data_IF_885693360419
#
_entry.id   IF_885693360419
#
_cell.length_a   1.000
_cell.length_b   1.000
_cell.length_c   1.000
_cell.angle_alpha   90.00
_cell.angle_beta   90.00
_cell.angle_gamma   90.00
#
_symmetry.space_group_name_H-M   'P 1'
#
loop_
_entity.id
_entity.type
_entity.pdbx_description
1 polymer ?
#
# COMPACT_ATOMS: atom_id res chain seq x y z
N UNK A 1 39.47 43.61 -33.24
CA UNK A 1 38.35 43.74 -32.76
C UNK A 1 37.35 43.11 -33.88
N UNK A 2 37.43 41.56 -33.42
CA UNK A 2 36.37 41.30 -34.91
C UNK A 2 35.19 42.41 -35.26
N UNK A 3 35.16 42.45 -36.46
CA UNK A 3 33.81 42.83 -37.03
C UNK A 3 32.05 42.44 -36.27
N UNK A 4 32.03 43.32 -35.66
CA UNK A 4 30.47 42.79 -34.94
C UNK A 4 29.56 42.17 -35.88
N UNK A 5 29.37 41.12 -35.92
CA UNK A 5 28.52 40.25 -36.93
C UNK A 5 27.28 40.47 -36.42
N UNK A 6 26.43 41.01 -37.35
CA UNK A 6 24.49 41.36 -37.38
C UNK A 6 23.77 40.25 -38.13
N UNK A 7 23.22 39.46 -37.18
CA UNK A 7 22.56 38.34 -38.20
C UNK A 7 21.32 38.77 -38.53
N UNK A 8 21.77 38.75 -40.07
CA UNK A 8 20.04 38.69 -41.07
C UNK A 8 18.52 38.54 -41.35
N UNK A 9 18.51 38.02 -39.91
CA UNK A 9 17.01 37.66 -39.65
C UNK A 9 16.86 38.33 -39.02
N UNK A 10 17.18 38.35 -37.64
CA UNK A 10 16.80 39.15 -36.49
C UNK A 10 17.66 40.42 -36.00
N UNK A 11 18.35 41.07 -37.03
CA UNK A 11 18.76 42.13 -36.86
C UNK A 11 19.78 42.36 -35.45
N UNK A 12 19.94 41.25 -34.91
CA UNK A 12 20.91 41.23 -33.54
C UNK A 12 22.33 40.94 -33.73
N UNK A 13 22.86 41.59 -32.74
CA UNK A 13 24.69 41.36 -32.75
C UNK A 13 24.80 39.86 -31.90
N UNK A 14 25.71 39.07 -32.65
CA UNK A 14 25.89 37.79 -32.45
C UNK A 14 27.41 38.31 -31.42
N UNK A 15 27.59 37.16 -29.80
CA UNK A 15 28.34 37.22 -28.79
C UNK A 15 30.17 37.09 -29.77
N UNK A 16 30.12 37.18 -30.39
CA UNK A 16 31.80 37.29 -31.45
C UNK A 16 32.47 36.36 -31.71
N UNK A 17 31.93 34.80 -31.35
CA UNK A 17 32.66 33.53 -31.24
C UNK A 17 31.28 32.68 -31.89
N UNK A 18 32.29 31.83 -33.13
CA UNK A 18 31.53 30.93 -33.59
C UNK A 18 31.98 29.28 -32.95
N UNK A 19 30.54 28.53 -32.97
CA UNK A 19 30.78 26.67 -32.45
C UNK A 19 30.01 26.28 -33.86
N UNK A 20 31.19 25.53 -34.34
CA UNK A 20 30.69 24.23 -35.20
C UNK A 20 29.53 24.84 -36.08
N UNK A 21 29.80 26.28 -36.25
CA UNK A 21 28.22 26.56 -37.52
C UNK A 21 27.19 27.67 -36.36
N UNK A 22 27.63 27.46 -35.46
CA UNK A 22 26.21 28.38 -34.48
C UNK A 22 26.65 29.32 -34.04
N UNK A 23 25.94 30.75 -33.54
CA UNK A 23 26.54 31.77 -33.19
C UNK A 23 25.30 32.16 -32.10
N UNK A 24 25.31 32.91 -30.96
CA UNK A 24 24.84 33.06 -29.70
C UNK A 24 24.18 34.76 -30.24
N UNK A 25 22.89 34.90 -30.10
CA UNK A 25 22.63 36.58 -30.14
C UNK A 25 22.56 36.55 -28.98
N UNK A 26 23.30 38.13 -28.75
CA UNK A 26 23.33 38.86 -27.49
C UNK A 26 21.35 39.69 -27.32
N UNK A 27 21.04 38.93 -27.56
CA UNK A 27 19.37 39.32 -26.85
C UNK A 27 19.33 39.67 -25.72
N UNK A 28 18.64 40.83 -24.94
CA UNK A 28 18.22 40.69 -23.59
C UNK A 28 17.19 39.84 -23.29
N UNK A 29 17.40 39.31 -21.76
CA UNK A 29 16.65 38.27 -21.64
C UNK A 29 14.81 38.88 -21.60
N UNK A 30 13.50 38.32 -22.03
CA UNK A 30 12.52 38.32 -21.92
C UNK A 30 12.13 39.13 -20.85
N UNK A 31 11.27 40.47 -20.83
CA UNK A 31 10.89 40.68 -19.77
C UNK A 31 9.82 40.13 -18.81
N UNK A 32 9.14 38.93 -19.24
CA UNK A 32 8.24 38.70 -18.53
C UNK A 32 9.10 37.37 -17.15
N UNK A 33 10.18 36.57 -18.29
CA UNK A 33 10.80 36.04 -17.43
C UNK A 33 11.81 35.83 -16.71
N UNK A 34 12.49 37.03 -16.37
CA UNK A 34 12.59 38.28 -15.55
C UNK A 34 12.10 38.32 -14.13
N UNK A 35 10.76 38.58 -14.66
CA UNK A 35 9.57 39.26 -13.57
C UNK A 35 9.29 38.43 -13.37
N UNK A 36 9.22 36.64 -13.44
CA UNK A 36 8.68 35.28 -13.29
C UNK A 36 10.01 34.84 -12.04
N UNK A 37 11.08 35.04 -12.51
CA UNK A 37 12.26 34.98 -12.01
C UNK A 37 12.10 35.21 -10.67
N UNK A 38 12.12 36.88 -10.57
CA UNK A 38 11.77 37.29 -9.63
C UNK A 38 10.70 37.35 -7.94
N UNK A 39 10.02 36.20 -9.08
CA UNK A 39 8.90 36.16 -8.14
C UNK A 39 8.48 35.02 -7.40
N UNK A 40 9.37 34.44 -7.82
CA UNK A 40 9.98 33.03 -7.63
C UNK A 40 10.76 33.17 -6.19
N UNK A 41 11.38 34.02 -6.48
CA UNK A 41 12.44 34.60 -5.39
C UNK A 41 11.94 35.06 -3.99
N UNK A 42 10.83 36.12 -4.73
CA UNK A 42 9.77 36.38 -3.36
C UNK A 42 9.46 35.38 -2.53
N UNK A 43 8.76 34.82 -3.46
CA UNK A 43 7.79 33.28 -2.94
C UNK A 43 8.85 32.46 -2.01
N UNK A 44 10.14 32.20 -2.54
CA UNK A 44 11.04 31.41 -1.69
C UNK A 44 11.25 32.36 -0.32
N UNK A 45 11.36 33.25 -0.27
CA UNK A 45 11.66 34.33 1.05
C UNK A 45 10.69 33.94 1.60
N UNK A 46 9.27 34.40 1.31
CA UNK A 46 8.07 33.70 1.96
C UNK A 46 7.73 32.70 2.26
N UNK A 47 8.23 31.07 1.99
CA UNK A 47 7.68 29.71 2.14
C UNK A 47 8.81 29.69 3.16
N UNK A 48 10.14 30.05 3.03
CA UNK A 48 11.10 30.04 4.05
C UNK A 48 10.79 30.45 5.38
N UNK A 49 9.81 31.71 5.40
CA UNK A 49 9.52 32.30 6.71
C UNK A 49 8.44 30.97 7.05
N UNK A 50 7.25 31.48 6.32
CA UNK A 50 6.59 30.49 6.84
C UNK A 50 6.39 29.07 6.82
N UNK A 51 7.34 28.71 6.64
CA UNK A 51 7.52 26.96 7.05
C UNK A 51 8.86 26.64 7.47
N UNK A 52 8.81 25.56 8.04
CA UNK A 52 10.31 24.55 8.82
C UNK A 52 11.12 24.64 7.71
N UNK A 53 12.22 25.06 7.43
CA UNK A 53 13.56 25.75 6.44
C UNK A 53 14.86 25.59 6.79
N UNK A 54 15.20 25.73 7.80
CA UNK A 54 16.78 26.31 7.85
C UNK A 54 17.11 25.01 9.13
N UNK A 55 17.63 24.59 9.08
CA UNK A 55 18.66 23.49 9.74
C UNK A 55 19.45 23.60 10.81
N UNK A 56 18.96 24.07 12.35
CA UNK A 56 19.67 24.61 13.28
C UNK A 56 20.34 23.54 13.90
N UNK A 57 21.12 23.55 14.88
CA UNK A 57 22.56 22.32 15.45
C UNK A 57 21.34 21.30 15.98
N UNK A 58 20.48 21.32 16.81
CA UNK A 58 19.20 20.58 17.00
C UNK A 58 17.70 20.84 16.54
N UNK A 59 17.53 21.63 15.77
CA UNK A 59 16.39 21.37 15.08
C UNK A 59 16.21 22.38 13.70
N UNK A 60 15.06 22.07 12.65
CA UNK A 60 14.82 22.98 11.90
C UNK A 60 14.08 24.08 12.54
N UNK A 61 13.79 25.70 11.75
CA UNK A 61 13.17 27.03 12.25
C UNK A 61 11.83 26.32 12.44
N UNK A 62 10.88 26.90 12.86
CA UNK A 62 9.75 26.07 12.71
C UNK A 62 8.72 27.20 12.05
N UNK A 63 9.19 28.23 11.48
CA UNK A 63 8.69 28.87 10.67
C UNK A 63 7.11 30.02 11.08
N UNK A 64 6.61 30.85 10.90
CA UNK A 64 5.51 31.30 11.39
C UNK A 64 4.42 30.58 11.13
N UNK A 65 4.03 29.46 10.64
CA UNK A 65 2.54 28.83 11.04
C UNK A 65 2.48 27.50 11.50
N UNK A 66 3.62 27.27 12.38
CA UNK A 66 3.90 26.46 13.26
C UNK A 66 3.33 24.77 12.58
N UNK A 67 3.83 24.63 11.19
CA UNK A 67 3.36 23.92 10.70
C UNK A 67 4.44 22.87 10.83
N UNK A 68 3.72 21.30 10.84
CA UNK A 68 4.68 20.08 10.81
C UNK A 68 4.09 18.88 9.81
N UNK A 69 4.86 18.30 9.03
CA UNK A 69 4.42 16.85 8.28
C UNK A 69 3.91 16.12 9.45
N UNK A 70 4.67 15.76 10.38
CA UNK A 70 4.99 14.70 11.35
C UNK A 70 3.41 14.88 12.62
N UNK A 71 3.11 16.30 12.90
CA UNK A 71 1.58 16.93 13.16
C UNK A 71 0.60 16.41 12.25
N UNK A 72 0.59 16.55 11.06
CA UNK A 72 -0.42 16.42 10.16
C UNK A 72 -0.76 15.34 9.54
N UNK A 73 -0.20 14.33 9.64
CA UNK A 73 -0.10 12.91 9.86
C UNK A 73 -0.50 12.40 10.82
N UNK A 74 -0.33 12.45 12.20
CA UNK A 74 -0.99 12.41 13.49
C UNK A 74 -2.41 12.83 13.34
N UNK A 75 -2.76 14.25 12.72
CA UNK A 75 -4.18 14.75 12.71
C UNK A 75 -4.88 14.19 12.04
N UNK A 76 -4.57 13.63 10.62
CA UNK A 76 -5.15 13.01 9.82
C UNK A 76 -5.81 11.48 10.01
N UNK A 77 -4.77 11.03 10.53
CA UNK A 77 -4.71 9.68 11.21
C UNK A 77 -5.81 9.31 12.33
N UNK A 78 -5.79 10.71 13.67
CA UNK A 78 -6.85 10.63 14.35
C UNK A 78 -7.82 11.15 13.64
N UNK A 79 -8.17 12.07 12.99
CA UNK A 79 -9.46 12.24 12.55
C UNK A 79 -10.15 10.89 11.77
N UNK A 80 -9.26 9.78 11.18
CA UNK A 80 -9.78 9.04 10.37
C UNK A 80 -10.13 7.85 11.48
N UNK A 81 -9.75 7.55 12.77
CA UNK A 81 -9.74 6.96 13.26
C UNK A 81 -11.20 7.44 14.76
N UNK A 82 -11.44 8.24 14.64
CA UNK A 82 -12.33 9.11 15.75
C UNK A 82 -13.99 8.91 14.37
N UNK A 83 -13.78 8.66 13.16
CA UNK A 83 -14.68 8.84 11.98
C UNK A 83 -15.11 7.45 11.82
N UNK A 84 -14.20 6.30 12.44
CA UNK A 84 -14.42 5.01 12.40
C UNK A 84 -14.79 4.39 13.49
N UNK A 85 -14.49 5.13 14.70
CA UNK A 85 -14.17 4.54 15.76
C UNK A 85 -15.46 3.79 16.68
N UNK A 86 -16.84 4.43 16.77
CA UNK A 86 -17.93 3.81 16.78
C UNK A 86 -17.72 2.38 16.04
N UNK A 87 -17.63 2.23 14.81
CA UNK A 87 -17.92 0.91 14.33
C UNK A 87 -16.99 -0.22 14.44
N UNK A 88 -15.07 0.22 14.67
CA UNK A 88 -14.18 -0.40 15.47
C UNK A 88 -14.78 -0.51 17.08
N UNK A 89 -15.41 0.04 17.66
CA UNK A 89 -15.76 -0.32 19.08
C UNK A 89 -16.69 -1.51 18.88
N UNK A 90 -17.59 -0.96 18.36
CA UNK A 90 -18.84 -2.13 18.13
C UNK A 90 -18.47 -3.83 17.35
N UNK A 91 -17.71 -3.76 16.79
CA UNK A 91 -16.86 -4.91 15.98
C UNK A 91 -16.03 -5.71 16.97
N UNK A 92 -15.42 -4.79 18.34
CA UNK A 92 -14.40 -5.10 19.22
C UNK A 92 -15.62 -5.98 20.12
N UNK A 93 -16.30 -5.45 20.46
CA UNK A 93 -17.44 -5.70 21.60
C UNK A 93 -18.31 -6.78 21.51
N UNK A 94 -18.64 -6.95 19.76
CA UNK A 94 -20.00 -8.08 19.35
C UNK A 94 -19.02 -9.35 19.18
N UNK A 95 -19.62 -10.41 19.49
CA UNK A 95 -19.69 -11.79 18.62
C UNK A 95 -19.75 -11.70 17.23
N UNK A 96 -19.22 -12.54 16.17
CA UNK A 96 -18.97 -12.49 14.59
C UNK A 96 -20.82 -12.66 14.59
N UNK A 97 -21.64 -13.75 15.33
CA UNK A 97 -22.65 -13.62 14.67
C UNK A 97 -23.22 -12.64 14.72
N UNK A 98 -23.19 -11.75 15.86
CA UNK A 98 -24.06 -10.42 16.28
C UNK A 98 -23.55 -9.58 14.95
N UNK A 99 -22.38 -9.57 14.52
CA UNK A 99 -22.13 -8.66 13.50
C UNK A 99 -22.33 -8.96 12.45
N UNK A 100 -23.13 -9.85 12.34
CA UNK A 100 -23.95 -10.45 10.81
C UNK A 100 -25.37 -10.31 11.02
N UNK A 101 -25.81 -10.36 12.24
CA UNK A 101 -27.30 -9.80 12.10
C UNK A 101 -27.23 -8.19 12.30
N UNK A 102 -26.54 -7.61 12.52
CA UNK A 102 -26.58 -6.30 12.18
C UNK A 102 -26.25 -5.56 10.89
N UNK A 103 -27.50 -5.01 9.69
CA UNK A 103 -26.95 -5.00 8.63
C UNK A 103 -25.99 -3.18 8.19
N UNK A 104 -26.21 -2.57 9.63
CA UNK A 104 -25.22 -1.56 9.04
C UNK A 104 -23.66 -1.59 9.55
N UNK A 105 -23.28 -2.38 11.03
CA UNK A 105 -22.43 -3.15 10.82
C UNK A 105 -22.11 -4.34 10.26
N UNK A 106 -22.29 -5.09 9.74
CA UNK A 106 -22.13 -5.94 8.70
C UNK A 106 -21.11 -5.11 7.67
N UNK A 107 -22.07 -4.45 6.89
CA UNK A 107 -21.75 -3.55 5.31
C UNK A 107 -20.37 -2.64 6.33
N UNK A 108 -19.94 -2.20 7.13
CA UNK A 108 -18.66 -1.76 7.26
C UNK A 108 -17.79 -2.78 7.59
N UNK A 109 -18.09 -4.02 8.38
CA UNK A 109 -17.30 -4.69 8.80
C UNK A 109 -16.82 -5.72 7.63
N UNK A 110 -17.65 -5.96 6.28
CA UNK A 110 -17.30 -6.68 4.96
C UNK A 110 -16.35 -5.49 4.42
N UNK A 111 -17.00 -4.23 4.34
CA UNK A 111 -15.75 -3.45 3.68
C UNK A 111 -14.50 -3.24 4.15
N UNK A 112 -14.27 -3.23 5.31
CA UNK A 112 -12.96 -3.15 5.94
C UNK A 112 -12.43 -4.25 5.83
N UNK A 113 -13.13 -5.97 5.76
CA UNK A 113 -12.27 -6.61 5.86
C UNK A 113 -12.13 -7.23 4.59
N UNK A 114 -12.98 -6.49 3.43
CA UNK A 114 -11.85 -6.63 2.09
C UNK A 114 -10.62 -5.97 2.40
N UNK A 115 -11.16 -4.70 2.92
CA UNK A 115 -9.66 -4.06 2.98
C UNK A 115 -8.20 -4.57 3.23
N UNK A 116 -9.29 -5.48 4.39
CA UNK A 116 -7.44 -6.48 5.40
C UNK A 116 -7.45 -7.72 4.36
N UNK A 117 -8.23 -8.20 3.58
CA UNK A 117 -8.08 -8.95 3.07
C UNK A 117 -7.10 -8.84 1.87
N UNK A 118 -7.29 -7.84 1.33
CA UNK A 118 -6.44 -7.54 -0.07
C UNK A 118 -4.83 -7.18 0.48
N UNK A 119 -5.36 -6.78 1.90
CA UNK A 119 -3.32 -6.21 2.12
C UNK A 119 -2.53 -7.56 3.30
N UNK A 120 -3.22 -8.56 2.75
CA UNK A 120 -3.21 -9.87 4.30
C UNK A 120 -3.17 -10.64 3.90
N UNK A 121 -4.40 -11.02 2.80
CA UNK A 121 -4.72 -12.69 2.70
C UNK A 121 -4.51 -12.89 1.34
N UNK A 122 -4.31 -11.76 0.24
CA UNK A 122 -4.56 -12.04 -1.18
C UNK A 122 -3.63 -12.92 -1.74
N UNK A 123 -2.26 -12.47 -1.50
CA UNK A 123 -1.07 -13.51 -1.79
C UNK A 123 -0.96 -14.92 -1.40
N UNK A 124 -1.93 -15.29 -1.20
CA UNK A 124 -2.07 -17.16 -0.64
C UNK A 124 -3.13 -17.25 -1.25
N UNK A 125 -4.35 -16.70 -0.84
CA UNK A 125 -6.06 -17.34 -1.30
C UNK A 125 -6.39 -16.31 -2.82
N UNK A 126 -5.20 -15.91 -3.48
CA UNK A 126 -5.68 -14.78 -4.34
C UNK A 126 -6.53 -14.09 -4.11
N UNK A 127 -6.89 -12.73 -5.58
CA UNK A 127 -7.88 -11.55 -5.62
C UNK A 127 -9.35 -11.73 -5.29
N UNK A 128 -9.42 -12.70 -5.70
CA UNK A 128 -11.23 -13.30 -5.13
C UNK A 128 -11.59 -14.27 -4.52
N UNK A 129 -10.26 -14.54 -3.45
CA UNK A 129 -10.57 -15.48 -2.88
C UNK A 129 -10.80 -17.14 -3.04
N UNK A 130 -10.16 -17.88 -4.09
CA UNK A 130 -10.26 -18.59 -5.15
C UNK A 130 -9.36 -19.96 -4.82
N UNK A 131 -8.48 -19.05 -3.83
CA UNK A 131 -6.86 -20.17 -3.86
C UNK A 131 -5.95 -20.39 -4.79
N UNK A 132 -5.31 -21.30 -4.66
CA UNK A 132 -4.63 -21.70 -5.52
C UNK A 132 -3.54 -23.48 -5.48
N UNK A 133 -2.92 -23.91 -6.36
CA UNK A 133 -2.13 -24.64 -5.47
C UNK A 133 -1.62 -24.82 -4.18
N UNK A 134 -2.37 -25.54 -3.48
CA UNK A 134 -1.57 -25.28 -1.94
C UNK A 134 -1.91 -24.34 -1.07
N UNK A 135 -3.10 -23.31 -1.70
CA UNK A 135 -3.67 -22.73 -0.59
C UNK A 135 -5.31 -22.96 -0.79
N UNK A 136 -5.90 -23.13 0.50
CA UNK A 136 -7.51 -23.18 0.50
C UNK A 136 -8.44 -22.23 -0.47
N UNK A 137 -9.52 -22.46 -0.93
CA UNK A 137 -11.07 -21.69 -1.65
C UNK A 137 -11.14 -21.32 -0.23
N UNK A 138 -11.86 -19.78 0.05
CA UNK A 138 -12.25 -19.50 0.75
C UNK A 138 -13.76 -19.14 0.15
N UNK A 139 -13.91 -18.82 -1.20
CA UNK A 139 -15.34 -18.52 -1.11
C UNK A 139 -15.82 -19.68 -1.77
N UNK A 140 -15.97 -20.79 -1.58
CA UNK A 140 -16.70 -22.14 -1.54
C UNK A 140 -17.43 -22.33 -0.44
N UNK A 141 -17.97 -23.45 -0.22
CA UNK A 141 -18.41 -24.21 0.50
C UNK A 141 -17.76 -25.35 1.47
N UNK A 142 -16.47 -25.85 1.36
CA UNK A 142 -15.85 -26.77 1.22
C UNK A 142 -14.41 -26.28 2.65
N UNK A 143 -14.56 -26.64 3.85
CA UNK A 143 -13.97 -26.00 5.31
C UNK A 143 -12.96 -26.98 5.73
N UNK A 144 -12.12 -27.55 5.67
CA UNK A 144 -10.95 -27.84 6.44
C UNK A 144 -11.17 -28.14 7.82
N UNK A 145 -11.15 -27.01 8.25
CA UNK A 145 -10.97 -26.81 9.93
C UNK A 145 -12.77 -25.84 10.10
N UNK A 146 -13.75 -26.53 9.60
CA UNK A 146 -15.22 -25.83 9.66
C UNK A 146 -15.41 -25.14 9.24
N UNK A 147 -16.53 -24.20 8.59
CA UNK A 147 -17.43 -22.72 8.34
C UNK A 147 -18.20 -21.98 9.26
N UNK A 148 -17.98 -22.26 10.20
CA UNK A 148 -19.37 -21.27 11.15
C UNK A 148 -17.74 -20.39 11.52
N UNK A 149 -18.77 -18.93 11.57
CA UNK A 149 -17.85 -17.42 11.94
C UNK A 149 -16.98 -18.14 12.90
N UNK A 150 -17.07 -18.65 13.99
CA UNK A 150 -16.31 -18.71 14.96
C UNK A 150 -15.40 -19.60 15.02
N UNK A 151 -15.17 -20.70 13.99
CA UNK A 151 -14.01 -21.72 13.78
C UNK A 151 -13.25 -21.09 12.43
N UNK A 152 -13.84 -19.95 11.62
CA UNK A 152 -13.00 -19.22 11.08
C UNK A 152 -12.03 -18.33 11.66
N UNK A 153 -13.01 -17.59 12.65
CA UNK A 153 -12.09 -16.52 13.07
C UNK A 153 -11.46 -17.47 13.74
N UNK A 154 -10.98 -18.33 14.86
CA UNK A 154 -10.26 -19.46 15.21
C UNK A 154 -8.79 -19.69 13.97
N UNK A 155 -9.10 -19.86 13.57
CA UNK A 155 -8.27 -20.40 12.09
C UNK A 155 -7.29 -18.72 11.61
N UNK A 156 -7.81 -17.30 11.81
CA UNK A 156 -7.31 -16.30 11.50
C UNK A 156 -6.81 -16.05 12.55
N UNK A 157 -6.80 -16.31 13.77
CA UNK A 157 -6.60 -15.51 15.06
C UNK A 157 -5.34 -16.51 15.43
N UNK A 158 -5.37 -17.25 15.55
CA UNK A 158 -4.43 -18.82 16.37
C UNK A 158 -3.55 -19.67 15.09
N UNK A 159 -3.65 -19.30 13.58
CA UNK A 159 -3.56 -19.98 12.61
C UNK A 159 -3.21 -21.45 12.30
N UNK A 160 -2.40 -22.26 12.52
CA UNK A 160 -2.13 -23.55 12.09
C UNK A 160 -0.68 -23.74 12.23
N UNK A 161 -0.50 -24.83 13.11
CA UNK A 161 0.65 -25.70 12.72
C UNK A 161 1.60 -24.83 13.71
N UNK A 162 1.25 -23.73 14.48
CA UNK A 162 1.86 -22.43 15.41
C UNK A 162 2.26 -23.29 16.77
N UNK A 163 3.42 -23.74 16.96
CA UNK A 163 3.45 -24.53 18.52
C UNK A 163 3.65 -23.84 19.41
N UNK A 164 3.89 -22.34 19.71
CA UNK A 164 3.62 -21.17 20.46
C UNK A 164 2.22 -21.45 21.15
N UNK A 165 1.03 -21.70 20.12
CA UNK A 165 0.08 -20.97 20.76
C UNK A 165 -1.09 -22.22 20.75
N UNK A 166 -1.73 -22.70 22.26
CA UNK A 166 -1.81 -24.14 22.30
C UNK A 166 -3.90 -23.67 21.59
N UNK A 167 -4.10 -22.94 20.90
CA UNK A 167 -5.50 -22.77 20.60
C UNK A 167 -5.11 -22.61 19.05
N UNK A 168 -3.80 -22.91 18.40
CA UNK A 168 -3.64 -23.56 16.41
C UNK A 168 -4.18 -24.38 16.71
N UNK A 169 -4.56 -24.46 15.12
CA UNK A 169 -5.11 -25.67 14.81
C UNK A 169 -3.83 -26.41 13.99
N UNK A 170 -3.79 -28.22 14.60
CA UNK A 170 -3.43 -28.99 14.07
C UNK A 170 -3.86 -29.35 12.86
N UNK A 171 -3.16 -29.84 12.04
CA UNK A 171 -3.17 -30.48 10.21
C UNK A 171 -1.90 -31.23 10.06
N UNK A 172 -1.97 -32.30 10.00
CA UNK A 172 -0.93 -33.38 9.66
C UNK A 172 -1.02 -34.05 8.32
N UNK A 173 -0.85 -34.20 7.14
CA UNK A 173 -0.74 -35.74 6.47
C UNK A 173 0.86 -36.52 6.92
N UNK A 174 0.92 -37.60 7.23
CA UNK A 174 2.15 -38.14 7.64
C UNK A 174 2.35 -38.75 6.77
N UNK A 175 3.61 -38.56 6.41
CA UNK A 175 4.61 -39.39 5.73
C UNK A 175 4.37 -41.27 5.62
N UNK A 176 3.07 -41.93 4.71
CA UNK A 176 3.05 -42.65 4.59
C UNK A 176 4.01 -44.09 4.04
N UNK A 177 5.73 -43.22 3.58
CA UNK A 177 6.47 -44.16 2.45
C UNK A 177 7.10 -44.99 3.65
N UNK A 178 7.25 -45.28 5.29
CA UNK A 178 7.64 -45.91 5.85
C UNK A 178 6.99 -46.92 6.56
N UNK A 179 5.33 -47.00 6.32
CA UNK A 179 4.56 -47.69 7.30
C UNK A 179 4.08 -48.35 5.91
N UNK A 180 4.08 -48.32 4.64
CA UNK A 180 2.90 -49.03 3.57
C UNK A 180 3.83 -49.18 2.46
N UNK A 181 4.16 -50.10 1.66
CA UNK A 181 4.62 -50.02 0.72
C UNK A 181 4.16 -49.70 -0.49
N UNK A 182 5.05 -49.00 -1.38
CA UNK A 182 5.10 -48.40 -2.93
C UNK A 182 3.32 -48.91 -3.53
N UNK A 183 3.19 -49.76 -3.87
CA UNK A 183 2.25 -50.90 -4.06
C UNK A 183 0.92 -50.41 -2.99
N UNK A 184 1.11 -50.46 -1.84
CA UNK A 184 0.12 -50.11 -1.42
C UNK A 184 -0.82 -48.77 -1.25
N UNK A 185 0.66 -47.58 -1.24
CA UNK A 185 0.36 -45.90 -1.75
C UNK A 185 -0.09 -46.34 -2.79
N UNK A 186 -0.02 -46.89 -4.13
CA UNK A 186 -0.82 -46.62 -4.96
C UNK A 186 -2.50 -46.95 -5.12
N UNK A 187 -2.39 -48.35 -4.47
CA UNK A 187 -3.54 -49.06 -4.05
C UNK A 187 -4.71 -47.90 -3.48
N UNK A 188 -4.19 -47.12 -2.39
CA UNK A 188 -4.64 -46.35 -1.77
C UNK A 188 -4.92 -44.95 -2.57
N UNK A 189 -3.98 -44.32 -2.59
CA UNK A 189 -4.33 -43.31 -3.95
C UNK A 189 -5.28 -43.28 -4.91
N UNK A 190 -5.36 -44.56 -5.65
CA UNK A 190 -6.03 -44.58 -6.46
C UNK A 190 -7.37 -45.07 -6.16
N UNK A 191 -7.70 -46.28 -4.80
CA UNK A 191 -8.86 -45.81 -4.04
C UNK A 191 -9.78 -44.52 -3.36
N UNK A 192 -8.70 -43.62 -2.93
CA UNK A 192 -9.34 -42.26 -2.52
C UNK A 192 -9.35 -41.54 -4.06
N UNK A 193 -8.93 -41.37 -4.93
CA UNK A 193 -9.31 -41.00 -6.44
C UNK A 193 -10.78 -41.23 -6.52
N UNK A 194 -11.37 -42.55 -6.38
CA UNK A 194 -12.61 -43.14 -7.28
C UNK A 194 -13.68 -42.73 -6.16
N UNK A 195 -13.50 -42.30 -5.21
CA UNK A 195 -14.24 -41.52 -4.05
C UNK A 195 -14.81 -40.16 -4.47
N UNK A 196 -13.54 -39.17 -5.23
CA UNK A 196 -13.80 -37.98 -5.55
C UNK A 196 -15.18 -38.15 -7.21
N UNK A 197 -15.67 -39.33 -7.27
CA UNK A 197 -16.91 -39.14 -8.41
C UNK A 197 -15.80 -38.74 -9.69
N UNK A 198 -14.13 -38.68 -10.03
CA UNK A 198 -13.72 -38.65 -11.64
C UNK A 198 -12.70 -39.83 -11.99
#
# INVERSE_FOLDING_TARGET
MSDEHIDEVSGVSTTGHEWDGIRELNNPLPRWWVITFYVTIAWALVYTTAYPAWPMLTSATKGMLGYSSRKDVKNYLAAAEAAKGKYVAAIQAKSVSEILTDDALREFAVAAGAAAFKVNCTQCHGSGAQGSKGFPNLNDDDWLWGGSPDQIKQTITHGLRFASDPDTRLSEMPAFGDIITADQIAQVSAYVASLSGK
#
